data_IF_265528848069
#
_entry.id   IF_265528848069
#
_cell.length_a   1.000
_cell.length_b   1.000
_cell.length_c   1.000
_cell.angle_alpha   90.00
_cell.angle_beta   90.00
_cell.angle_gamma   90.00
#
_symmetry.space_group_name_H-M   'P 1'
#
loop_
_entity.id
_entity.type
_entity.pdbx_description
1 polymer ?
#
# COMPACT_ATOMS: atom_id res chain seq x y z
N UNK A 1 2.46 51.05 -4.63
CA UNK A 1 2.34 49.62 -5.35
C UNK A 1 2.88 49.10 -3.70
N UNK A 2 2.05 48.18 -3.17
CA UNK A 2 1.80 46.88 -3.58
C UNK A 2 0.20 46.49 -2.55
N UNK A 3 -0.03 46.81 -1.89
CA UNK A 3 -1.33 46.75 -0.90
C UNK A 3 -2.30 46.23 -1.17
N UNK A 4 -2.28 45.55 -2.51
CA UNK A 4 -3.50 44.95 -3.39
C UNK A 4 -2.95 43.56 -3.28
N UNK A 5 -2.12 42.64 -3.39
CA UNK A 5 -1.66 41.57 -3.54
C UNK A 5 -1.45 41.08 -2.52
N UNK A 6 -1.44 41.59 -1.26
CA UNK A 6 -0.86 41.26 0.21
C UNK A 6 -2.57 40.75 0.52
N UNK A 7 -3.47 42.05 0.86
CA UNK A 7 -4.87 41.33 1.38
C UNK A 7 -5.47 40.50 0.48
N UNK A 8 -5.80 40.39 -0.98
CA UNK A 8 -5.31 39.07 -1.87
C UNK A 8 -5.26 37.77 -1.19
N UNK A 9 -3.69 37.75 -1.09
CA UNK A 9 -3.05 36.63 -0.48
C UNK A 9 -3.73 35.93 1.60
N UNK A 10 -4.01 37.19 1.57
CA UNK A 10 -4.66 36.40 3.35
C UNK A 10 -6.12 35.86 2.76
N UNK A 11 -6.79 36.52 2.03
CA UNK A 11 -8.66 36.19 1.59
C UNK A 11 -8.33 34.70 0.73
N UNK A 12 -7.43 34.90 0.26
CA UNK A 12 -6.65 33.48 -0.27
C UNK A 12 -6.56 32.36 0.67
N UNK A 13 -5.76 32.76 1.59
CA UNK A 13 -5.22 31.65 2.36
C UNK A 13 -6.67 31.41 3.32
N UNK A 14 -7.00 32.06 3.92
CA UNK A 14 -8.62 32.14 4.61
C UNK A 14 -9.60 31.14 3.57
N UNK A 15 -9.80 31.25 2.57
CA UNK A 15 -10.66 30.90 1.95
C UNK A 15 -10.26 29.16 1.70
N UNK A 16 -8.63 29.11 1.61
CA UNK A 16 -8.52 27.43 0.92
C UNK A 16 -8.50 26.48 2.52
N UNK A 17 -8.08 27.28 3.86
CA UNK A 17 -8.43 26.75 4.98
C UNK A 17 -9.68 26.45 5.36
N UNK A 18 -10.86 27.34 4.78
CA UNK A 18 -12.00 27.15 4.85
C UNK A 18 -12.90 25.62 4.00
N UNK A 19 -11.75 25.77 3.17
CA UNK A 19 -12.52 24.59 1.80
C UNK A 19 -11.73 23.09 2.19
N UNK A 20 -10.69 23.14 2.72
CA UNK A 20 -10.09 22.31 3.74
C UNK A 20 -10.91 21.81 5.03
N UNK A 21 -11.50 22.52 5.80
CA UNK A 21 -11.97 22.32 7.03
C UNK A 21 -13.22 21.71 6.27
N UNK A 22 -13.98 21.84 4.75
CA UNK A 22 -15.30 21.75 4.67
C UNK A 22 -15.40 20.07 4.70
N UNK A 23 -13.95 19.81 3.48
CA UNK A 23 -13.55 18.77 2.87
C UNK A 23 -13.35 17.61 3.90
N UNK A 24 -12.23 18.43 4.99
CA UNK A 24 -12.39 17.40 6.29
C UNK A 24 -14.04 17.23 7.16
N UNK A 25 -14.81 17.91 7.32
CA UNK A 25 -16.09 17.23 7.51
C UNK A 25 -17.09 16.10 6.52
N UNK A 26 -16.74 16.21 5.53
CA UNK A 26 -16.87 15.45 4.29
C UNK A 26 -15.93 13.55 4.89
N UNK A 27 -14.71 13.72 4.90
CA UNK A 27 -13.44 12.67 4.94
C UNK A 27 -14.45 12.13 6.39
N UNK A 28 -14.81 12.67 7.60
CA UNK A 28 -15.04 12.29 9.17
C UNK A 28 -16.50 12.03 9.17
N UNK A 29 -17.65 12.40 7.71
CA UNK A 29 -18.82 12.06 7.20
C UNK A 29 -19.70 12.52 8.85
N UNK A 30 -19.11 13.59 8.82
CA UNK A 30 -19.84 14.70 9.73
C UNK A 30 -20.81 15.60 9.28
N UNK A 31 -21.85 14.99 9.69
CA UNK A 31 -23.73 15.46 8.94
C UNK A 31 -23.58 16.93 9.91
N UNK A 32 -23.28 16.86 11.04
CA UNK A 32 -23.62 18.33 11.83
C UNK A 32 -23.09 19.29 11.51
N UNK A 33 -21.52 19.02 11.35
CA UNK A 33 -20.64 20.36 10.81
C UNK A 33 -21.20 20.27 9.10
N UNK A 34 -20.82 19.53 8.62
CA UNK A 34 -21.55 19.23 6.79
C UNK A 34 -22.70 20.53 6.50
N UNK A 35 -23.63 19.96 7.55
CA UNK A 35 -25.08 20.66 7.06
C UNK A 35 -24.97 22.14 7.57
N UNK A 36 -24.21 22.46 9.28
CA UNK A 36 -23.97 23.54 9.38
C UNK A 36 -23.13 24.37 8.43
N UNK A 37 -22.38 24.17 7.95
CA UNK A 37 -21.36 24.67 6.69
C UNK A 37 -22.13 25.25 6.03
N UNK A 38 -22.87 24.46 5.18
CA UNK A 38 -23.90 24.61 4.02
C UNK A 38 -25.13 25.53 4.31
N UNK A 39 -25.70 25.63 5.50
CA UNK A 39 -26.89 26.65 5.55
C UNK A 39 -26.07 27.92 6.07
N UNK A 40 -24.83 27.31 6.70
CA UNK A 40 -24.53 29.00 6.92
C UNK A 40 -23.78 29.69 5.12
N UNK A 41 -24.01 31.61 5.39
CA UNK A 41 -24.38 32.53 4.26
C UNK A 41 -22.64 32.48 3.93
N UNK A 42 -22.12 32.73 5.17
CA UNK A 42 -20.99 33.45 5.32
C UNK A 42 -19.90 32.68 4.97
N UNK A 43 -19.58 31.31 5.21
CA UNK A 43 -19.30 30.14 4.58
C UNK A 43 -19.39 29.33 3.11
N UNK A 44 -20.43 29.82 2.89
CA UNK A 44 -20.40 29.43 1.12
C UNK A 44 -19.52 30.08 0.46
N UNK A 45 -18.40 29.52 0.23
CA UNK A 45 -17.28 29.90 -0.46
C UNK A 45 -17.70 29.50 -2.22
N UNK A 46 -17.51 30.30 -3.30
CA UNK A 46 -17.95 30.78 -4.42
C UNK A 46 -16.77 29.64 -5.36
N UNK A 47 -16.19 28.78 -4.68
CA UNK A 47 -15.12 27.82 -5.10
C UNK A 47 -15.52 26.66 -5.27
N UNK A 48 -16.37 26.05 -4.69
CA UNK A 48 -16.97 24.10 -4.85
C UNK A 48 -17.62 24.42 -5.43
N UNK A 49 -17.52 23.55 -7.02
CA UNK A 49 -18.46 23.65 -7.97
C UNK A 49 -20.10 22.78 -7.18
N UNK A 50 -20.83 22.83 -7.46
CA UNK A 50 -21.72 21.99 -6.43
C UNK A 50 -21.67 20.69 -6.78
N UNK A 51 -21.16 20.22 -8.03
CA UNK A 51 -20.93 18.74 -8.65
C UNK A 51 -19.47 18.01 -7.88
N UNK A 52 -18.90 19.07 -7.54
CA UNK A 52 -17.78 18.79 -6.28
C UNK A 52 -18.70 17.56 -5.23
N UNK A 53 -19.03 18.59 -4.57
CA UNK A 53 -19.63 18.01 -3.06
C UNK A 53 -19.98 16.84 -3.56
N UNK A 54 -21.34 16.26 -4.10
CA UNK A 54 -21.59 14.94 -3.96
C UNK A 54 -20.69 13.88 -4.75
N UNK A 55 -19.52 14.41 -5.50
CA UNK A 55 -18.38 13.23 -6.24
C UNK A 55 -17.84 13.18 -5.09
N UNK A 56 -17.11 13.98 -3.97
CA UNK A 56 -16.56 14.33 -2.92
C UNK A 56 -17.11 13.19 -1.85
N UNK A 57 -18.24 13.29 -1.95
CA UNK A 57 -19.50 12.60 -0.63
C UNK A 57 -19.42 10.70 -1.18
N UNK A 58 -19.44 10.72 -2.54
CA UNK A 58 -19.47 9.34 -3.29
C UNK A 58 -17.96 8.41 -3.21
N UNK A 59 -17.28 9.62 -3.42
CA UNK A 59 -15.80 9.02 -3.53
C UNK A 59 -14.99 8.68 -1.97
N UNK A 60 -15.64 9.40 -1.23
CA UNK A 60 -15.12 8.95 0.34
C UNK A 60 -15.91 8.29 1.05
N UNK A 61 -17.34 7.79 0.59
CA UNK A 61 -18.35 7.02 1.27
C UNK A 61 -19.05 7.96 2.48
N UNK A 62 -19.60 8.96 2.14
CA UNK A 62 -20.13 9.93 3.51
C UNK A 62 -21.23 9.20 2.94
N UNK A 63 -21.81 8.88 4.07
CA UNK A 63 -23.07 8.10 3.70
C UNK A 63 -24.20 9.36 4.59
N UNK A 64 -23.74 9.93 5.70
CA UNK A 64 -24.27 10.91 6.64
C UNK A 64 -24.36 12.38 5.85
N UNK A 65 -23.41 12.87 5.51
CA UNK A 65 -23.65 13.58 4.44
C UNK A 65 -24.56 13.71 3.16
N UNK A 66 -24.03 12.64 2.35
CA UNK A 66 -25.07 12.17 1.19
C UNK A 66 -26.10 12.33 1.63
N UNK A 67 -26.53 11.78 2.94
CA UNK A 67 -27.85 11.44 3.48
C UNK A 67 -29.13 12.88 3.60
N UNK A 68 -27.69 13.50 4.31
CA UNK A 68 -28.42 15.12 4.70
C UNK A 68 -28.41 15.70 2.91
N UNK A 69 -27.31 15.85 2.01
CA UNK A 69 -27.66 16.33 0.76
C UNK A 69 -28.90 15.94 0.23
N UNK A 70 -29.14 14.93 0.09
CA UNK A 70 -30.20 13.90 -0.46
C UNK A 70 -31.93 14.38 -0.08
N UNK A 71 -32.17 14.76 1.39
CA UNK A 71 -32.93 14.71 1.90
C UNK A 71 -33.22 16.32 1.81
N UNK A 72 -32.71 16.97 1.10
CA UNK A 72 -32.62 18.63 1.36
C UNK A 72 -32.33 19.13 2.63
N UNK A 73 -31.75 18.27 3.88
CA UNK A 73 -31.40 19.27 5.08
C UNK A 73 -30.00 20.08 4.57
N UNK A 74 -30.05 20.77 3.70
CA UNK A 74 -29.25 21.88 3.33
C UNK A 74 -29.74 22.36 1.94
N UNK A 75 -29.43 23.40 1.34
CA UNK A 75 -30.11 24.73 0.29
C UNK A 75 -29.90 23.92 -1.01
N UNK A 76 -28.96 22.97 -1.22
CA UNK A 76 -27.97 22.23 -2.42
C UNK A 76 -28.98 21.77 -3.02
N UNK A 77 -29.75 21.44 -4.52
CA UNK A 77 -30.59 20.46 -4.78
C UNK A 77 -29.58 19.83 -5.82
N UNK A 78 -29.16 18.41 -5.17
CA UNK A 78 -28.39 17.51 -6.21
C UNK A 78 -29.19 16.40 -7.30
N UNK A 79 -28.86 16.68 -8.17
CA UNK A 79 -29.46 15.58 -9.43
C UNK A 79 -28.16 14.68 -9.34
N UNK A 80 -28.89 13.36 -8.77
CA UNK A 80 -28.15 11.96 -8.26
C UNK A 80 -27.84 11.60 -9.95
N UNK A 81 -28.40 11.94 -10.78
CA UNK A 81 -28.15 11.48 -12.11
C UNK A 81 -27.34 11.98 -13.00
N UNK A 82 -26.53 12.85 -12.64
CA UNK A 82 -26.00 14.34 -13.66
C UNK A 82 -24.55 13.33 -12.91
N UNK A 83 -23.35 13.55 -14.42
CA UNK A 83 -21.89 13.53 -14.28
C UNK A 83 -21.36 14.20 -13.13
N UNK A 84 -19.86 14.18 -12.67
CA UNK A 84 -19.39 15.21 -12.46
C UNK A 84 -18.36 15.86 -13.86
N UNK A 85 -17.43 16.63 -13.55
CA UNK A 85 -16.78 17.31 -14.78
C UNK A 85 -16.05 16.03 -15.43
N UNK A 86 -15.38 15.20 -14.42
CA UNK A 86 -14.70 13.93 -15.25
C UNK A 86 -15.53 12.96 -16.13
N UNK A 87 -17.56 12.91 -15.75
CA UNK A 87 -17.85 12.19 -16.09
C UNK A 87 -18.21 10.90 -15.09
N UNK A 88 -17.77 11.34 -13.98
CA UNK A 88 -18.02 10.08 -13.18
C UNK A 88 -19.87 10.73 -12.47
N UNK A 89 -20.73 9.29 -12.50
CA UNK A 89 -21.81 9.32 -11.69
C UNK A 89 -21.74 9.01 -10.28
N UNK A 90 -22.36 9.51 -9.42
CA UNK A 90 -22.33 9.18 -7.81
C UNK A 90 -22.68 7.57 -7.53
N UNK A 91 -23.15 7.14 -8.46
CA UNK A 91 -23.51 5.71 -8.40
C UNK A 91 -22.47 4.93 -8.62
N UNK A 92 -21.60 5.02 -9.90
CA UNK A 92 -20.34 4.60 -10.08
C UNK A 92 -19.73 4.69 -9.20
N UNK A 93 -19.07 5.87 -8.23
CA UNK A 93 -18.01 5.92 -7.03
C UNK A 93 -18.78 5.07 -6.10
N UNK A 94 -19.97 4.95 -6.14
CA UNK A 94 -20.51 3.61 -4.65
C UNK A 94 -20.24 2.31 -5.15
N UNK A 95 -20.71 1.80 -6.37
CA UNK A 95 -20.16 0.89 -6.92
C UNK A 95 -18.93 0.44 -6.84
N UNK A 96 -18.07 1.00 -7.22
CA UNK A 96 -16.54 1.06 -7.00
C UNK A 96 -15.82 0.63 -6.09
N UNK A 97 -16.54 1.48 -4.69
CA UNK A 97 -16.20 1.27 -3.76
C UNK A 97 -16.66 0.37 -2.61
N UNK A 98 -17.90 -0.80 -3.55
CA UNK A 98 -18.17 -1.77 -2.70
C UNK A 98 -19.18 -1.66 -1.37
N UNK A 99 -19.41 -0.51 -1.68
CA UNK A 99 -20.47 0.44 -0.28
C UNK A 99 -21.95 0.25 -0.55
N UNK A 100 -22.41 -0.48 -0.15
CA UNK A 100 -23.80 -0.99 -0.06
C UNK A 100 -24.56 0.08 0.53
N UNK A 101 -24.49 1.01 1.90
CA UNK A 101 -24.90 1.75 2.52
C UNK A 101 -25.44 2.82 1.42
N UNK A 102 -24.40 3.35 0.63
CA UNK A 102 -24.31 4.48 -0.38
C UNK A 102 -25.07 4.10 -1.47
N UNK A 103 -24.83 2.71 -1.63
CA UNK A 103 -25.67 2.30 -3.04
C UNK A 103 -27.09 2.51 -2.75
N UNK A 104 -27.52 1.95 -1.12
CA UNK A 104 -28.97 1.90 -1.34
C UNK A 104 -29.64 2.83 -1.06
N UNK A 105 -28.71 4.12 -0.79
CA UNK A 105 -29.18 5.23 -0.28
C UNK A 105 -29.23 5.77 -2.03
N UNK A 106 -28.36 5.81 -2.92
CA UNK A 106 -28.71 6.30 -4.18
C UNK A 106 -29.75 5.47 -5.04
N UNK A 107 -29.93 4.43 -4.81
CA UNK A 107 -31.27 3.71 -5.23
C UNK A 107 -32.71 4.45 -5.16
N UNK A 108 -32.31 4.15 -3.82
CA UNK A 108 -33.63 4.92 -2.94
C UNK A 108 -34.16 6.30 -3.18
N UNK A 109 -33.47 6.94 -3.56
CA UNK A 109 -32.87 8.76 -4.34
C UNK A 109 -33.86 8.94 -6.13
N UNK A 110 -33.31 7.22 -6.53
CA UNK A 110 -33.57 7.41 -7.98
C UNK A 110 -32.44 7.34 -9.09
N UNK A 111 -31.18 7.11 -8.33
CA UNK A 111 -30.05 6.83 -9.43
C UNK A 111 -30.46 5.38 -10.00
N UNK A 112 -29.86 5.96 -11.53
CA UNK A 112 -29.88 4.76 -12.82
C UNK A 112 -28.64 3.85 -12.62
N UNK A 113 -29.51 2.76 -12.91
CA UNK A 113 -28.24 1.61 -12.98
C UNK A 113 -27.85 0.93 -14.50
N UNK A 114 -28.90 1.74 -15.49
CA UNK A 114 -28.58 1.85 -16.65
C UNK A 114 -27.60 3.18 -17.51
N UNK A 115 -27.12 3.60 -16.66
CA UNK A 115 -25.96 4.62 -17.07
C UNK A 115 -25.11 3.98 -17.23
N UNK A 116 -23.98 4.12 -18.82
CA UNK A 116 -22.83 4.28 -18.75
C UNK A 116 -21.84 5.37 -18.22
N UNK A 117 -20.41 4.87 -17.58
CA UNK A 117 -19.59 5.55 -17.13
C UNK A 117 -18.83 6.37 -18.38
N UNK A 118 -18.92 7.88 -18.85
CA UNK A 118 -18.95 8.45 -19.86
C UNK A 118 -17.13 9.02 -19.27
N UNK A 119 -16.00 8.53 -19.45
CA UNK A 119 -14.63 9.09 -18.67
C UNK A 119 -14.08 9.50 -19.74
N UNK A 120 -13.75 10.71 -20.41
CA UNK A 120 -13.06 11.12 -21.36
C UNK A 120 -11.57 10.53 -21.69
N UNK A 121 -10.94 10.02 -20.35
CA UNK A 121 -9.43 9.59 -20.55
C UNK A 121 -9.19 8.11 -20.39
N UNK A 122 -8.46 7.54 -20.66
CA UNK A 122 -7.71 6.03 -20.79
C UNK A 122 -7.84 5.30 -19.60
N UNK A 123 -10.09 5.32 -18.91
CA UNK A 123 -10.18 4.79 -17.46
C UNK A 123 -11.05 3.60 -18.06
N UNK A 124 -10.34 2.17 -17.56
CA UNK A 124 -10.66 1.08 -17.63
C UNK A 124 -12.11 0.80 -17.14
N UNK A 125 -12.43 1.27 -16.17
CA UNK A 125 -14.01 1.41 -16.46
C UNK A 125 -14.72 2.21 -17.13
N UNK A 126 -14.26 2.95 -18.13
CA UNK A 126 -14.96 3.60 -19.05
C UNK A 126 -16.49 3.07 -20.13
N UNK A 127 -17.26 3.16 -20.26
CA UNK A 127 -18.17 2.90 -20.96
C UNK A 127 -19.05 1.49 -19.83
N UNK A 128 -18.52 0.93 -19.02
CA UNK A 128 -19.05 0.24 -17.77
C UNK A 128 -19.82 0.87 -17.23
N UNK A 129 -21.60 -0.35 -17.07
CA UNK A 129 -22.42 0.00 -16.20
C UNK A 129 -21.62 0.07 -14.90
N UNK A 130 -22.99 0.64 -13.35
CA UNK A 130 -22.51 0.32 -12.13
C UNK A 130 -22.15 -1.01 -11.92
N UNK A 131 -22.64 -1.87 -12.60
CA UNK A 131 -22.87 -3.66 -11.53
C UNK A 131 -21.43 -4.43 -12.28
N UNK A 132 -20.97 -3.57 -13.68
CA UNK A 132 -20.00 -3.87 -14.11
C UNK A 132 -18.75 -3.43 -13.12
N UNK A 133 -18.82 -2.25 -12.90
CA UNK A 133 -18.00 -1.50 -11.97
C UNK A 133 -17.47 -2.42 -10.81
N UNK A 134 -18.87 -2.34 -10.06
CA UNK A 134 -18.83 -3.08 -8.45
C UNK A 134 -17.79 -4.60 -9.11
N UNK A 135 -18.28 -5.55 -9.92
CA UNK A 135 -17.60 -6.64 -10.75
C UNK A 135 -16.45 -6.64 -10.56
N UNK A 136 -15.92 -5.58 -11.55
CA UNK A 136 -14.47 -5.17 -11.69
C UNK A 136 -13.70 -5.02 -10.34
N UNK A 137 -14.38 -3.91 -9.57
CA UNK A 137 -13.60 -3.84 -8.29
C UNK A 137 -13.49 -5.37 -7.28
N UNK A 138 -14.70 -6.18 -7.28
CA UNK A 138 -14.44 -7.41 -6.46
C UNK A 138 -13.26 -7.99 -6.89
N UNK A 139 -13.44 -8.44 -8.31
CA UNK A 139 -11.98 -9.09 -9.39
C UNK A 139 -10.83 -8.12 -9.27
N UNK A 140 -10.67 -6.90 -8.59
CA UNK A 140 -9.46 -6.65 -8.62
C UNK A 140 -9.55 -6.60 -7.27
N UNK A 141 -9.69 -6.96 -5.96
CA UNK A 141 -9.83 -7.83 -4.94
C UNK A 141 -9.57 -8.76 -4.42
N UNK A 142 -9.89 -9.55 -5.25
CA UNK A 142 -9.69 -11.42 -5.32
C UNK A 142 -8.68 -11.14 -6.16
N UNK A 143 -8.28 -10.70 -6.94
CA UNK A 143 -6.53 -10.33 -7.39
C UNK A 143 -5.53 -9.96 -6.41
N UNK A 144 -5.47 -8.80 -5.80
CA UNK A 144 -4.87 -8.62 -4.77
C UNK A 144 -4.94 -9.25 -3.40
N UNK A 145 -5.88 -9.92 -3.14
CA UNK A 145 -5.95 -11.11 -1.92
C UNK A 145 -4.94 -12.19 -1.56
N UNK A 146 -5.49 -12.80 -3.09
CA UNK A 146 -4.59 -13.86 -4.12
C UNK A 146 -3.34 -13.74 -3.89
N UNK A 147 -2.73 -12.51 -4.19
CA UNK A 147 -1.66 -11.86 -4.15
C UNK A 147 -0.95 -11.37 -2.81
N UNK A 148 -1.65 -11.00 -2.20
CA UNK A 148 -1.01 -11.17 -0.76
C UNK A 148 -1.14 -12.26 0.12
N UNK A 149 -2.37 -13.24 0.07
CA UNK A 149 -2.22 -14.63 0.69
C UNK A 149 -0.85 -15.60 -0.14
N UNK A 150 -0.82 -15.65 -1.50
CA UNK A 150 0.67 -16.24 -1.91
C UNK A 150 2.06 -15.42 -1.47
N UNK A 151 2.04 -13.90 -1.02
CA UNK A 151 3.19 -13.23 -0.03
C UNK A 151 3.09 -14.47 0.83
N UNK A 152 1.82 -14.18 1.97
CA UNK A 152 2.07 -14.74 2.94
C UNK A 152 2.68 -16.21 3.04
N UNK A 153 2.31 -17.04 2.02
CA UNK A 153 1.88 -18.00 2.20
C UNK A 153 4.01 -18.28 1.37
N UNK A 154 4.34 -17.61 0.74
CA UNK A 154 5.53 -17.46 -0.04
C UNK A 154 7.11 -17.65 1.59
N UNK A 155 6.94 -16.39 2.41
CA UNK A 155 7.33 -15.67 3.43
C UNK A 155 6.74 -16.89 4.55
N UNK A 156 5.52 -17.76 4.53
CA UNK A 156 5.88 -19.18 5.57
C UNK A 156 6.53 -20.31 5.24
N UNK A 157 7.00 -20.52 3.56
CA UNK A 157 7.81 -21.45 2.93
C UNK A 157 9.03 -21.33 3.63
N UNK A 158 9.77 -20.26 3.99
CA UNK A 158 10.63 -19.86 4.10
C UNK A 158 11.22 -19.74 5.73
N UNK A 159 9.99 -19.29 6.46
CA UNK A 159 10.30 -19.38 7.58
C UNK A 159 9.96 -20.80 8.45
N UNK A 160 9.26 -21.88 7.85
CA UNK A 160 9.47 -23.74 7.95
C UNK A 160 10.24 -24.03 7.52
N UNK A 161 11.08 -23.41 6.83
CA UNK A 161 12.49 -23.64 5.78
C UNK A 161 12.07 -24.96 5.00
N UNK A 162 10.73 -25.20 4.49
CA UNK A 162 10.02 -26.12 4.12
C UNK A 162 10.38 -25.89 2.39
N UNK A 163 11.70 -26.39 2.07
CA UNK A 163 12.34 -26.69 0.64
C UNK A 163 10.93 -26.59 -0.98
N UNK A 164 10.49 -27.83 -0.77
CA UNK A 164 9.53 -28.68 -1.76
C UNK A 164 8.70 -27.27 -1.90
N UNK A 165 8.15 -26.48 -0.74
CA UNK A 165 7.27 -25.95 -1.17
C UNK A 165 7.36 -24.69 -1.60
N UNK A 166 8.78 -24.24 -1.38
CA UNK A 166 9.45 -22.98 -1.42
C UNK A 166 9.76 -23.38 -3.13
N UNK A 167 10.17 -24.06 -3.42
CA UNK A 167 10.96 -24.42 -4.84
C UNK A 167 10.06 -24.90 -5.84
N UNK A 168 8.56 -25.45 -5.53
CA UNK A 168 7.19 -24.97 -6.18
C UNK A 168 6.80 -24.07 -6.62
N UNK A 169 7.11 -23.35 -5.08
CA UNK A 169 6.45 -21.54 -5.50
C UNK A 169 7.16 -20.92 -6.92
N UNK A 170 8.62 -20.95 -6.43
CA UNK A 170 9.39 -20.49 -7.54
C UNK A 170 9.38 -20.66 -9.31
N UNK A 171 9.11 -22.16 -9.11
CA UNK A 171 9.54 -22.81 -10.49
C UNK A 171 7.83 -22.50 -11.28
N UNK A 172 6.88 -22.35 -10.57
CA UNK A 172 5.23 -22.55 -10.75
C UNK A 172 5.19 -20.99 -11.82
N UNK A 173 5.04 -21.56 -13.42
CA UNK A 173 4.67 -20.14 -14.17
C UNK A 173 3.46 -19.08 -13.63
N UNK A 174 2.71 -19.16 -12.75
CA UNK A 174 1.51 -18.22 -12.41
C UNK A 174 2.25 -17.31 -11.35
N UNK A 175 3.23 -17.79 -10.55
CA UNK A 175 3.74 -17.14 -9.66
C UNK A 175 4.80 -16.21 -10.16
N UNK A 176 5.11 -16.04 -11.46
CA UNK A 176 6.39 -15.14 -12.34
C UNK A 176 6.48 -13.78 -11.73
N UNK A 177 5.33 -13.04 -11.32
CA UNK A 177 5.21 -11.97 -10.86
C UNK A 177 5.85 -11.40 -9.67
N UNK A 178 5.70 -12.47 -8.90
CA UNK A 178 6.51 -12.88 -7.72
C UNK A 178 8.24 -13.40 -7.33
N UNK A 179 8.30 -13.62 -8.49
CA UNK A 179 9.93 -13.75 -8.73
C UNK A 179 10.63 -12.43 -8.69
N UNK A 180 9.92 -11.33 -9.30
CA UNK A 180 10.16 -10.40 -9.82
C UNK A 180 10.44 -9.08 -8.62
N UNK A 181 9.06 -9.62 -7.37
CA UNK A 181 8.94 -8.63 -6.36
C UNK A 181 9.93 -9.16 -5.42
N UNK A 182 10.19 -10.24 -4.90
CA UNK A 182 11.00 -10.20 -3.45
C UNK A 182 12.63 -10.13 -3.52
N UNK A 183 12.77 -8.68 -3.81
CA UNK A 183 14.13 -8.33 -4.13
C UNK A 183 15.61 -8.89 -3.39
N UNK A 184 15.04 -9.36 -1.86
CA UNK A 184 16.28 -9.78 -1.07
C UNK A 184 15.88 -11.38 -0.48
N UNK A 185 15.27 -12.31 -1.68
CA UNK A 185 14.83 -13.59 -1.00
C UNK A 185 15.92 -14.08 -0.45
N UNK A 186 17.54 -14.03 -1.11
CA UNK A 186 18.51 -14.53 -0.26
C UNK A 186 18.46 -13.89 1.40
N UNK A 187 18.31 -12.69 1.25
CA UNK A 187 18.40 -11.51 2.27
C UNK A 187 17.49 -12.59 3.40
N UNK A 188 16.43 -12.90 3.42
CA UNK A 188 15.40 -13.10 4.14
C UNK A 188 15.70 -14.30 4.86
N UNK A 189 16.17 -15.39 3.68
CA UNK A 189 16.72 -16.52 3.84
C UNK A 189 17.95 -17.00 4.76
N UNK A 190 18.72 -15.72 5.04
CA UNK A 190 19.80 -15.39 5.73
C UNK A 190 19.64 -15.12 6.86
N UNK A 191 18.55 -13.97 6.97
CA UNK A 191 18.23 -13.60 8.42
C UNK A 191 17.03 -14.57 9.16
N UNK A 192 16.54 -15.52 8.79
CA UNK A 192 15.91 -16.58 9.33
C UNK A 192 16.70 -17.93 9.28
N UNK A 193 17.73 -17.83 9.08
CA UNK A 193 18.25 -19.27 8.95
C UNK A 193 17.92 -20.43 8.17
N UNK A 194 17.14 -19.60 7.17
CA UNK A 194 16.49 -21.07 6.14
C UNK A 194 17.21 -22.33 5.36
N UNK A 195 18.17 -22.73 5.82
CA UNK A 195 19.00 -23.20 5.09
C UNK A 195 18.93 -24.31 4.45
N UNK A 196 17.82 -25.24 4.31
CA UNK A 196 17.08 -26.03 3.18
C UNK A 196 16.41 -25.04 1.99
N UNK A 197 15.85 -23.67 2.45
CA UNK A 197 15.51 -22.81 0.79
C UNK A 197 17.15 -22.61 0.78
N UNK A 198 18.23 -22.31 1.57
CA UNK A 198 19.40 -21.77 1.03
C UNK A 198 20.00 -22.65 -0.21
N UNK A 199 19.55 -24.14 0.68
CA UNK A 199 20.44 -24.87 -0.15
C UNK A 199 19.56 -25.29 -1.89
N UNK A 200 18.52 -24.86 -1.61
CA UNK A 200 17.77 -25.12 -3.32
C UNK A 200 18.04 -24.36 -3.78
N UNK A 201 17.94 -22.70 -3.18
CA UNK A 201 18.65 -21.65 -4.28
C UNK A 201 19.94 -21.78 -4.86
N UNK A 202 21.09 -21.92 -3.73
CA UNK A 202 22.24 -21.81 -3.89
C UNK A 202 22.68 -23.18 -5.37
N UNK A 203 22.07 -24.07 -5.13
CA UNK A 203 22.08 -25.23 -5.79
C UNK A 203 21.08 -25.24 -7.32
N UNK A 204 20.40 -23.88 -7.54
CA UNK A 204 19.97 -23.97 -8.65
C UNK A 204 18.84 -25.09 -9.24
N UNK A 205 18.26 -25.34 -7.81
CA UNK A 205 16.90 -25.57 -7.85
C UNK A 205 15.75 -25.17 -8.29
N UNK A 206 16.24 -23.64 -8.50
CA UNK A 206 14.94 -22.66 -8.80
C UNK A 206 15.41 -21.47 -9.71
N UNK A 207 14.50 -20.83 -10.15
CA UNK A 207 15.23 -20.24 -11.62
C UNK A 207 16.00 -18.54 -11.36
N UNK A 208 15.79 -18.24 -9.66
CA UNK A 208 16.71 -17.06 -9.35
C UNK A 208 18.30 -17.84 -9.43
N UNK A 209 18.94 -16.90 -10.14
CA UNK A 209 20.24 -16.64 -9.83
C UNK A 209 20.80 -15.68 -8.56
N UNK A 210 21.86 -15.95 -7.71
CA UNK A 210 21.87 -15.45 -6.79
C UNK A 210 23.85 -15.04 -6.76
N UNK A 211 24.12 -13.66 -6.55
CA UNK A 211 25.41 -14.02 -6.07
C UNK A 211 25.53 -14.12 -4.49
N UNK A 212 26.39 -14.85 -3.73
CA UNK A 212 26.67 -14.73 -2.33
C UNK A 212 27.21 -14.13 -1.94
N UNK A 213 28.24 -13.07 -2.76
CA UNK A 213 29.40 -11.71 -2.15
C UNK A 213 28.61 -10.34 -2.89
N UNK A 214 27.24 -10.15 -3.15
CA UNK A 214 26.64 -9.24 -3.37
C UNK A 214 26.00 -8.86 -2.11
N UNK A 215 25.97 -7.28 -2.05
CA UNK A 215 25.21 -7.08 -0.65
C UNK A 215 23.95 -6.50 -0.76
N UNK A 216 23.13 -6.68 0.49
CA UNK A 216 21.63 -6.21 0.53
C UNK A 216 21.67 -4.84 0.46
N UNK A 217 20.43 -4.58 0.51
CA UNK A 217 20.07 -2.75 0.71
C UNK A 217 20.67 -2.03 1.84
N UNK A 218 21.00 -2.61 2.79
CA UNK A 218 21.66 -2.60 3.99
C UNK A 218 23.35 -2.33 4.30
N UNK A 219 23.56 -2.67 3.08
CA UNK A 219 24.92 -3.14 2.76
C UNK A 219 25.75 -4.65 3.62
N UNK A 220 24.56 -5.12 4.30
CA UNK A 220 24.78 -6.60 4.72
C UNK A 220 24.98 -7.51 3.89
N UNK A 221 25.97 -8.42 4.10
CA UNK A 221 26.29 -9.88 2.96
C UNK A 221 25.55 -10.57 3.79
N UNK A 222 25.16 -11.97 2.89
CA UNK A 222 24.52 -13.38 3.51
C UNK A 222 25.19 -13.83 4.58
N UNK A 223 26.49 -13.79 4.58
CA UNK A 223 27.70 -14.29 5.41
C UNK A 223 27.33 -13.56 6.81
N UNK A 224 27.42 -12.27 7.03
CA UNK A 224 26.99 -11.67 8.13
C UNK A 224 25.82 -11.82 9.05
N UNK A 225 24.87 -11.97 7.63
CA UNK A 225 23.64 -12.54 8.88
C UNK A 225 23.58 -14.10 9.29
N UNK A 226 24.77 -14.94 8.62
CA UNK A 226 24.87 -16.09 9.07
C UNK A 226 25.37 -16.13 10.67
N UNK A 227 26.73 -15.09 10.47
CA UNK A 227 27.45 -15.05 10.82
C UNK A 227 26.67 -14.35 13.13
N UNK A 228 26.13 -13.41 12.46
CA UNK A 228 24.98 -12.43 14.04
C UNK A 228 24.46 -13.90 14.24
N UNK A 229 23.64 -14.83 13.46
CA UNK A 229 22.61 -15.80 13.95
C UNK A 229 23.68 -16.79 15.05
N UNK A 230 24.90 -16.92 14.71
CA UNK A 230 26.07 -18.00 14.65
C UNK A 230 24.90 -19.48 14.01
N UNK A 231 24.65 -19.03 13.13
CA UNK A 231 24.49 -20.55 12.42
C UNK A 231 25.32 -21.47 11.36
N UNK A 232 26.05 -22.12 12.30
CA UNK A 232 26.84 -23.22 11.35
C UNK A 232 26.33 -23.86 10.13
N UNK A 233 25.36 -24.55 10.11
CA UNK A 233 24.98 -24.89 8.70
C UNK A 233 25.36 -23.76 7.72
N UNK A 234 24.33 -22.54 8.09
CA UNK A 234 23.92 -21.50 6.84
C UNK A 234 25.17 -21.28 6.75
N UNK A 235 26.59 -20.76 7.89
CA UNK A 235 27.93 -20.63 7.28
C UNK A 235 28.33 -21.28 6.52
N UNK A 236 28.55 -22.15 7.06
CA UNK A 236 28.78 -24.00 6.24
C UNK A 236 28.74 -23.87 4.65
N UNK A 237 27.47 -23.47 4.39
CA UNK A 237 26.80 -23.58 3.10
C UNK A 237 27.35 -22.25 2.44
N UNK A 238 27.21 -21.25 2.50
CA UNK A 238 27.70 -19.93 2.35
C UNK A 238 29.04 -20.37 1.90
N UNK A 239 29.96 -20.53 2.49
CA UNK A 239 31.54 -20.76 2.26
C UNK A 239 31.36 -21.78 1.46
N UNK A 240 30.83 -22.88 1.48
CA UNK A 240 30.95 -24.09 -0.11
C UNK A 240 30.58 -23.29 -1.38
N UNK A 241 29.51 -22.43 -1.19
CA UNK A 241 29.18 -21.75 -2.00
C UNK A 241 29.97 -20.63 -2.58
N UNK A 242 31.35 -20.04 -2.29
CA UNK A 242 32.24 -19.16 -2.34
C UNK A 242 31.80 -17.91 -1.69
N UNK A 243 31.02 -17.70 -0.65
CA UNK A 243 31.61 -16.76 0.65
C UNK A 243 32.42 -16.05 0.88
N UNK A 244 32.56 -14.88 1.03
CA UNK A 244 33.96 -14.02 1.25
C UNK A 244 33.78 -13.81 2.76
N UNK A 245 34.93 -14.30 3.47
CA UNK A 245 35.18 -14.01 4.71
C UNK A 245 35.57 -12.53 5.01
N UNK A 246 36.47 -12.31 4.27
CA UNK A 246 37.13 -10.89 4.12
C UNK A 246 36.70 -9.57 4.54
N UNK A 247 35.13 -9.61 3.92
CA UNK A 247 34.46 -8.11 3.40
C UNK A 247 33.63 -7.78 4.74
N UNK A 248 34.00 -6.85 4.96
CA UNK A 248 33.37 -5.61 6.01
C UNK A 248 31.75 -5.56 5.65
N UNK A 249 31.53 -5.15 7.00
CA UNK A 249 29.84 -4.50 6.77
C UNK A 249 30.36 -3.09 6.18
N UNK A 250 29.24 -2.56 5.32
CA UNK A 250 29.25 -1.08 5.23
C UNK A 250 27.85 -0.80 5.01
N UNK A 251 27.46 0.03 5.96
CA UNK A 251 26.29 0.26 6.36
C UNK A 251 25.97 1.68 5.89
N UNK A 252 25.32 1.99 4.40
CA UNK A 252 25.49 3.27 4.18
C UNK A 252 24.94 4.41 5.01
N UNK A 253 25.39 6.06 5.10
CA UNK A 253 24.56 6.79 6.10
C UNK A 253 22.76 7.42 5.17
N UNK A 254 22.25 7.33 6.32
CA UNK A 254 21.93 7.77 7.67
C UNK A 254 21.96 6.64 8.74
N UNK A 255 21.93 5.70 8.53
CA UNK A 255 22.03 4.43 8.96
C UNK A 255 22.70 3.97 9.90
N UNK A 256 23.03 3.78 11.37
CA UNK A 256 23.91 3.71 12.30
C UNK A 256 23.41 2.31 12.87
N UNK A 257 24.33 1.12 12.40
CA UNK A 257 24.73 0.10 13.08
C UNK A 257 26.08 -0.06 13.26
N UNK A 258 25.55 -0.83 14.75
CA UNK A 258 27.19 -1.27 15.49
C UNK A 258 28.12 -2.06 15.11
N UNK A 259 27.79 -2.96 13.98
CA UNK A 259 28.36 -3.60 13.52
C UNK A 259 29.29 -3.51 11.93
N UNK A 260 29.07 -1.60 11.85
CA UNK A 260 29.73 -1.02 10.69
C UNK A 260 31.13 -1.50 10.69
N UNK A 261 31.90 -1.61 9.83
CA UNK A 261 33.27 -2.26 8.98
C UNK A 261 33.92 -3.09 10.17
N UNK A 262 32.90 -3.90 10.94
CA UNK A 262 33.12 -5.37 10.99
C UNK A 262 33.12 -6.04 9.82
N UNK A 263 33.86 -7.32 10.25
CA UNK A 263 33.77 -8.62 9.53
C UNK A 263 32.64 -9.57 10.23
N UNK A 264 32.62 -10.71 9.45
CA UNK A 264 31.75 -11.59 9.82
C UNK A 264 32.08 -12.57 11.14
N UNK A 265 33.49 -13.01 11.07
CA UNK A 265 34.00 -13.46 12.21
C UNK A 265 33.82 -12.63 13.49
N UNK A 266 33.98 -11.18 12.97
CA UNK A 266 33.81 -10.12 14.51
C UNK A 266 32.58 -9.81 15.21
N UNK A 267 31.71 -9.76 13.95
CA UNK A 267 29.83 -10.44 14.31
C UNK A 267 29.73 -11.21 15.20
N UNK A 268 30.51 -12.48 14.94
CA UNK A 268 30.20 -13.89 15.47
C UNK A 268 30.87 -13.63 16.79
N UNK A 269 31.90 -13.22 16.89
CA UNK A 269 33.04 -12.96 18.81
C UNK A 269 31.74 -12.46 19.27
N UNK A 270 31.59 -11.35 18.69
CA UNK A 270 30.71 -10.18 19.59
C UNK A 270 29.18 -10.94 20.19
N UNK A 271 28.46 -11.47 19.03
CA UNK A 271 27.00 -11.88 19.34
C UNK A 271 27.39 -13.02 20.68
N UNK A 272 28.26 -14.20 20.25
CA UNK A 272 29.01 -14.81 20.99
C UNK A 272 29.31 -14.73 22.53
N UNK A 273 30.29 -14.04 22.54
CA UNK A 273 30.33 -12.90 23.63
C UNK A 273 29.14 -12.45 24.42
N UNK A 274 28.12 -12.04 23.93
CA UNK A 274 27.24 -11.64 24.65
C UNK A 274 26.50 -12.44 25.23
N UNK A 275 25.73 -13.62 24.30
CA UNK A 275 24.75 -15.00 24.85
C UNK A 275 25.85 -15.71 25.80
N UNK A 276 26.72 -15.36 25.99
CA UNK A 276 27.23 -15.97 26.94
C UNK A 276 27.75 -15.01 28.05
N UNK A 277 27.14 -13.90 28.30
CA UNK A 277 27.25 -12.96 29.01
C UNK A 277 25.98 -12.82 29.62
N UNK A 278 24.89 -12.81 28.69
CA UNK A 278 23.44 -12.43 29.39
C UNK A 278 22.75 -13.42 28.93
N UNK A 279 23.18 -14.70 28.64
CA UNK A 279 22.28 -15.64 28.36
C UNK A 279 20.87 -16.14 27.35
N UNK A 280 20.57 -15.17 26.30
CA UNK A 280 19.54 -15.55 25.49
C UNK A 280 19.59 -15.11 24.33
N UNK A 281 19.88 -16.15 23.40
CA UNK A 281 19.60 -15.59 21.63
C UNK A 281 18.07 -15.48 22.02
N UNK A 282 17.07 -14.79 21.39
CA UNK A 282 15.77 -14.71 20.58
C UNK A 282 15.62 -15.04 19.32
#
# INVERSE_FOLDING_TARGET
MDDGKHLRWLEYADEKQRENNFKGFIFDDDKDKFVWFLNNPKMRCFTLLYWDILELISLVGAVNCATALLRGEVPQEVDINEPSELGYYPIHHAAKRLDPPLVLLFLRHGARTDIKLNFPYHDPDNGLLPLNIAINAVMRWLEYADEKQQEDNFMTFIFDDDKDKFVWFLNNPKMRCFRLLHWDTLELISLVGAVNCATALLRGEVPQEVDINEPFELGYYPIHHAAERLDPPLVLLFLRHGARTDIKLNVPHPYHDSNNGLLPLNIAIKVARYVLEYGELN
#
